data_IF_659863797043
#
_entry.id   IF_659863797043
#
_cell.length_a   1.000
_cell.length_b   1.000
_cell.length_c   1.000
_cell.angle_alpha   90.00
_cell.angle_beta   90.00
_cell.angle_gamma   90.00
#
_symmetry.space_group_name_H-M   'P 1'
#
loop_
_entity.id
_entity.type
_entity.pdbx_description
1 polymer ?
#
# COMPACT_ATOMS: atom_id res chain seq x y z
N UNK A 1 -18.96 -8.39 -10.81
CA UNK A 1 -19.63 -8.46 -12.08
C UNK A 1 -20.49 -9.34 -12.19
N UNK A 2 -19.89 -10.78 -12.62
CA UNK A 2 -20.56 -12.03 -12.34
C UNK A 2 -21.43 -12.30 -11.36
N UNK A 3 -21.53 -11.65 -10.42
CA UNK A 3 -22.36 -12.14 -9.57
C UNK A 3 -23.31 -10.84 -8.64
N UNK A 4 -21.90 -9.99 -8.17
CA UNK A 4 -22.30 -8.08 -7.74
C UNK A 4 -21.88 -7.47 -8.84
N UNK A 5 -22.71 -6.50 -8.99
CA UNK A 5 -22.36 -5.06 -10.20
C UNK A 5 -22.31 -3.74 -9.32
N UNK A 6 -21.97 -2.71 -10.04
CA UNK A 6 -22.18 -1.59 -9.65
C UNK A 6 -20.64 -1.17 -8.78
N UNK A 7 -19.70 -1.91 -8.66
CA UNK A 7 -18.27 -1.75 -8.44
C UNK A 7 -17.50 -1.62 -9.15
N UNK A 8 -16.74 -0.14 -9.39
CA UNK A 8 -16.13 0.46 -10.49
C UNK A 8 -14.34 0.34 -10.07
N UNK A 9 -13.94 -0.11 -8.43
CA UNK A 9 -12.73 -0.65 -8.38
C UNK A 9 -12.72 -1.15 -6.84
N UNK A 10 -11.36 -1.91 -6.99
CA UNK A 10 -10.85 -2.77 -5.42
C UNK A 10 -9.99 -2.26 -4.70
N UNK A 11 -9.64 -2.36 -3.74
CA UNK A 11 -8.60 -1.97 -3.10
C UNK A 11 -7.43 -3.40 -2.89
N UNK A 12 -6.56 -3.73 -3.14
CA UNK A 12 -5.57 -4.51 -2.76
C UNK A 12 -4.94 -4.92 -1.23
N UNK A 13 -4.85 -6.03 -0.57
CA UNK A 13 -4.06 -6.13 0.85
C UNK A 13 -3.33 -5.40 0.55
N UNK A 14 -3.08 -4.71 2.21
CA UNK A 14 -1.78 -3.98 2.17
C UNK A 14 -0.52 -4.74 2.00
N UNK A 15 0.69 -3.99 1.58
CA UNK A 15 2.09 -4.45 1.36
C UNK A 15 2.47 -3.63 2.65
N UNK A 16 2.91 -4.92 4.02
CA UNK A 16 3.97 -4.67 4.95
C UNK A 16 5.39 -5.10 4.31
N UNK A 17 6.32 -4.17 4.72
CA UNK A 17 7.21 -4.29 4.72
C UNK A 17 7.52 -4.56 6.36
N UNK A 18 8.33 -5.84 7.24
CA UNK A 18 8.99 -6.23 8.08
C UNK A 18 10.76 -5.68 8.48
N UNK A 19 10.73 -4.68 8.13
CA UNK A 19 12.22 -4.19 8.30
C UNK A 19 12.91 -4.88 7.49
N UNK A 20 12.19 -5.14 5.80
CA UNK A 20 13.45 -5.83 5.30
C UNK A 20 12.52 -5.27 3.40
N UNK A 21 13.50 -5.02 2.77
CA UNK A 21 13.13 -4.76 1.26
C UNK A 21 12.97 -5.70 0.44
N UNK A 22 11.75 -6.56 0.29
CA UNK A 22 11.63 -7.53 -0.21
C UNK A 22 9.93 -7.61 -0.25
N UNK A 23 9.12 -7.72 -1.36
CA UNK A 23 7.77 -7.58 -1.45
C UNK A 23 7.60 -9.46 -1.26
N UNK A 24 6.57 -9.32 -0.09
CA UNK A 24 6.48 -11.10 -0.08
C UNK A 24 5.31 -11.92 -1.48
N UNK A 25 6.20 -12.64 -1.75
CA UNK A 25 5.29 -13.54 -2.72
C UNK A 25 3.95 -13.56 -2.95
N UNK A 26 2.91 -13.70 -1.47
CA UNK A 26 1.79 -13.40 -1.87
C UNK A 26 1.31 -12.48 -2.27
N UNK A 27 1.89 -11.33 -2.14
CA UNK A 27 1.71 -9.96 -2.17
C UNK A 27 1.55 -9.49 -4.06
N UNK A 28 3.19 -10.16 -4.02
CA UNK A 28 3.46 -10.47 -5.65
C UNK A 28 2.37 -11.20 -6.82
N UNK A 29 1.72 -11.97 -6.06
CA UNK A 29 0.51 -13.12 -6.76
C UNK A 29 -0.46 -12.37 -6.66
N UNK A 30 -1.09 -11.49 -5.28
CA UNK A 30 -2.40 -10.66 -5.33
C UNK A 30 -2.10 -9.51 -6.47
N UNK A 31 -0.67 -8.88 -6.90
CA UNK A 31 -0.50 -7.60 -7.53
C UNK A 31 0.04 -8.02 -8.79
N UNK A 32 -0.20 -9.43 -9.35
CA UNK A 32 0.31 -9.58 -10.79
C UNK A 32 -1.02 -9.21 -11.63
N UNK A 33 -0.48 -8.24 -13.10
CA UNK A 33 -1.97 -7.60 -13.77
C UNK A 33 -2.60 -9.22 -13.89
N UNK A 34 -1.77 -10.11 -14.71
CA UNK A 34 -2.70 -11.34 -15.26
C UNK A 34 -3.72 -11.71 -14.59
N UNK A 35 -4.22 -11.37 -12.86
CA UNK A 35 -4.70 -11.88 -12.20
C UNK A 35 -6.21 -10.63 -11.63
N UNK A 36 -5.46 -9.59 -12.26
CA UNK A 36 -6.34 -8.46 -11.90
C UNK A 36 -6.84 -8.17 -13.66
N UNK A 37 -7.55 -8.43 -14.24
CA UNK A 37 -7.75 -8.35 -15.48
C UNK A 37 -9.48 -7.69 -15.53
N UNK A 38 -10.16 -7.74 -14.83
CA UNK A 38 -11.52 -7.74 -14.97
C UNK A 38 -12.16 -6.40 -14.34
N UNK A 39 -11.36 -5.50 -12.98
CA UNK A 39 -11.77 -4.53 -12.22
C UNK A 39 -10.18 -3.87 -11.87
N UNK A 40 -10.14 -2.43 -12.12
CA UNK A 40 -9.38 -1.84 -11.96
C UNK A 40 -8.72 -1.94 -10.47
N UNK A 41 -7.44 -2.17 -9.83
CA UNK A 41 -7.24 -2.62 -8.65
C UNK A 41 -6.06 -1.56 -8.65
N UNK A 42 -6.76 -1.21 -6.94
CA UNK A 42 -5.51 0.21 -6.23
C UNK A 42 -4.83 -0.68 -5.27
N UNK A 43 -3.77 -1.02 -5.42
CA UNK A 43 -2.52 -1.35 -4.38
C UNK A 43 -2.58 -0.54 -3.26
N UNK A 44 -1.95 -1.28 -1.90
CA UNK A 44 -2.03 -0.28 -0.96
C UNK A 44 -0.56 -0.69 -0.14
N UNK A 45 -0.19 0.10 0.70
CA UNK A 45 1.09 -0.28 1.32
C UNK A 45 0.74 0.33 2.40
N UNK A 46 1.25 -0.25 3.84
CA UNK A 46 1.56 0.24 5.28
C UNK A 46 2.59 0.08 5.71
N UNK A 47 3.40 1.74 5.90
CA UNK A 47 4.66 1.70 6.06
C UNK A 47 4.77 3.07 6.72
N UNK A 48 5.69 3.35 8.10
CA UNK A 48 5.65 4.63 8.60
C UNK A 48 7.51 4.96 8.06
N UNK A 49 8.02 4.23 7.32
CA UNK A 49 9.25 4.14 7.07
C UNK A 49 9.37 4.89 5.10
N UNK A 50 10.13 6.16 5.14
CA UNK A 50 9.98 6.57 3.67
C UNK A 50 10.94 5.74 2.35
N UNK A 51 11.68 5.13 3.02
CA UNK A 51 12.41 3.85 2.07
C UNK A 51 11.64 2.82 1.68
N UNK A 52 11.14 2.37 2.52
CA UNK A 52 10.11 1.14 2.03
C UNK A 52 8.91 1.83 1.29
N UNK A 53 8.65 3.09 1.60
CA UNK A 53 7.44 3.46 1.28
C UNK A 53 7.69 3.84 -0.57
N UNK A 54 9.27 4.26 -0.57
CA UNK A 54 9.72 4.08 -2.00
C UNK A 54 10.00 3.06 -2.54
N UNK A 55 10.94 2.32 -1.63
CA UNK A 55 10.60 1.12 -2.45
C UNK A 55 9.65 0.31 -2.85
N UNK A 56 8.23 0.57 -2.36
CA UNK A 56 6.83 0.60 -2.69
C UNK A 56 6.69 0.54 -3.86
N UNK A 57 6.40 1.85 -4.44
CA UNK A 57 6.45 2.92 -4.98
C UNK A 57 7.22 2.32 -6.16
N UNK A 58 8.23 1.50 -6.29
CA UNK A 58 8.68 1.53 -7.42
C UNK A 58 8.65 0.12 -8.00
N UNK A 59 8.72 -0.67 -6.68
CA UNK A 59 7.73 -1.98 -7.11
C UNK A 59 6.30 -2.28 -8.08
N UNK A 60 5.43 -1.04 -7.54
CA UNK A 60 4.26 -1.01 -7.86
C UNK A 60 3.94 -0.36 -9.48
N UNK A 61 5.08 0.82 -9.39
CA UNK A 61 5.19 1.27 -10.97
C UNK A 61 5.74 0.41 -12.19
N UNK A 62 6.71 -0.28 -11.08
CA UNK A 62 6.96 -1.86 -12.22
C UNK A 62 6.03 -2.65 -12.95
N UNK A 63 5.01 -3.04 -12.04
CA UNK A 63 3.65 -3.49 -12.40
C UNK A 63 2.71 -2.76 -13.33
N UNK A 64 3.01 -1.45 -13.45
CA UNK A 64 2.33 -0.46 -14.39
C UNK A 64 1.04 -0.01 -13.71
N UNK A 65 1.13 -0.07 -12.10
CA UNK A 65 -0.24 0.29 -11.63
C UNK A 65 -0.08 2.13 -11.53
N UNK A 66 -0.76 2.50 -11.38
CA UNK A 66 -1.00 4.55 -11.48
C UNK A 66 -1.64 4.86 -10.32
N UNK A 67 -1.98 4.40 -9.35
CA UNK A 67 -2.13 4.84 -8.20
C UNK A 67 -1.54 4.08 -7.08
N UNK A 68 -1.24 4.23 -5.99
CA UNK A 68 -0.97 3.59 -4.48
C UNK A 68 -1.86 4.25 -3.28
N UNK A 69 -2.14 3.45 -2.93
CA UNK A 69 -3.00 3.67 -1.59
C UNK A 69 -2.25 3.64 -0.46
N UNK A 70 -1.71 4.51 0.66
CA UNK A 70 -1.38 4.61 1.84
C UNK A 70 -2.19 4.37 2.96
N UNK A 71 -2.31 3.17 3.50
CA UNK A 71 -3.04 3.19 4.95
C UNK A 71 -2.57 3.72 5.85
N UNK A 72 -2.85 5.00 6.47
CA UNK A 72 -3.14 5.82 7.35
C UNK A 72 -4.25 5.60 8.74
N UNK A 73 -5.27 4.13 8.09
CA UNK A 73 -6.49 4.27 9.08
C UNK A 73 -6.26 3.09 9.88
N UNK A 74 -5.18 2.00 9.66
CA UNK A 74 -5.85 1.06 10.57
C UNK A 74 -5.22 1.22 12.25
N UNK A 75 -6.15 0.87 13.23
CA UNK A 75 -6.71 1.46 14.72
C UNK A 75 -5.55 -0.08 15.45
N UNK A 76 -5.14 -1.46 14.63
CA UNK A 76 -4.67 -2.28 15.50
C UNK A 76 -3.33 -1.95 16.40
N UNK A 77 -3.55 -1.65 17.93
CA UNK A 77 -2.49 -1.32 18.38
C UNK A 77 -1.01 -2.00 17.99
N UNK A 78 -0.77 -2.93 17.78
CA UNK A 78 0.80 -3.46 16.97
C UNK A 78 1.02 -2.66 16.00
N UNK A 79 0.05 -2.27 15.06
CA UNK A 79 0.74 -1.46 13.79
C UNK A 79 0.47 0.07 14.23
N UNK A 80 -0.37 0.73 15.34
CA UNK A 80 0.00 2.06 15.47
C UNK A 80 0.82 2.24 16.65
N UNK A 81 1.39 1.38 17.58
CA UNK A 81 2.95 1.26 18.37
C UNK A 81 3.98 1.11 17.56
N UNK A 82 3.63 1.35 16.44
CA UNK A 82 5.03 1.21 15.45
C UNK A 82 4.81 2.02 14.33
N UNK A 83 4.55 3.09 14.97
CA UNK A 83 3.79 4.74 13.97
C UNK A 83 3.78 3.91 12.59
N UNK A 84 2.39 3.15 12.27
CA UNK A 84 2.14 2.97 10.97
C UNK A 84 0.40 3.20 11.44
N UNK A 85 -0.42 2.72 9.82
CA UNK A 85 -1.92 3.06 9.81
C UNK A 85 -2.11 3.78 10.88
N UNK A 86 -3.39 4.04 11.61
CA UNK A 86 -3.62 4.99 12.52
C UNK A 86 -2.67 6.20 13.35
N UNK A 87 -1.52 5.11 14.12
CA UNK A 87 -0.73 6.03 14.66
C UNK A 87 0.42 7.01 14.38
N UNK A 88 0.36 6.50 12.76
CA UNK A 88 1.10 7.73 11.72
C UNK A 88 0.11 9.28 12.25
N UNK A 89 -0.90 9.34 12.24
CA UNK A 89 -1.62 10.45 12.11
C UNK A 89 -1.56 11.59 12.99
N UNK A 90 -1.27 10.95 14.01
CA UNK A 90 -0.36 12.06 15.36
C UNK A 90 0.82 12.39 14.67
N UNK A 91 0.83 12.13 13.62
CA UNK A 91 3.10 12.53 13.24
C UNK A 91 2.67 12.99 12.00
N UNK A 92 2.11 14.48 11.76
CA UNK A 92 2.26 15.04 10.40
C UNK A 92 3.19 15.19 9.93
N UNK A 93 4.14 15.77 10.84
CA UNK A 93 5.81 16.14 9.91
C UNK A 93 6.28 14.92 8.93
N UNK A 94 5.94 13.64 10.26
CA UNK A 94 6.54 12.80 9.41
C UNK A 94 6.07 12.19 8.23
N UNK A 95 4.28 12.51 8.15
CA UNK A 95 3.79 12.14 6.97
C UNK A 95 4.18 12.82 5.95
N UNK A 96 4.58 14.30 5.71
CA UNK A 96 5.01 15.25 4.78
C UNK A 96 6.15 14.81 4.79
N UNK A 97 7.66 14.70 5.66
CA UNK A 97 8.41 14.29 5.18
C UNK A 97 8.71 12.77 4.17
N UNK A 98 7.74 11.77 4.12
CA UNK A 98 7.70 10.76 3.39
C UNK A 98 6.98 11.06 1.97
N UNK A 99 6.07 12.09 1.81
CA UNK A 99 5.73 12.46 0.46
C UNK A 99 6.60 13.61 0.17
N UNK A 100 7.54 14.18 0.77
CA UNK A 100 8.12 15.23 0.09
C UNK A 100 9.22 14.05 -0.58
N UNK A 101 9.68 13.07 0.07
CA UNK A 101 10.45 12.53 -0.50
C UNK A 101 9.99 11.35 -2.05
N UNK A 102 8.41 10.88 -1.87
CA UNK A 102 7.59 10.23 -3.22
C UNK A 102 7.48 10.83 -4.19
N UNK A 103 7.30 12.53 -4.03
CA UNK A 103 7.38 13.27 -5.04
C UNK A 103 8.73 13.91 -6.12
#
# INVERSE_FOLDING_TARGET
HKYFGGIDTFYAPYIRLNGKMVIKNSYQKDLQPDNNTTLEVIPQVMTGDADEFLFVIKYIQSLGYKELNWNLGCPYPMVTKQGMGSGLICNPEKIDHILKRAH
#
